data_IF_915278381875
#
_entry.id   IF_915278381875
#
_cell.length_a   1.000
_cell.length_b   1.000
_cell.length_c   1.000
_cell.angle_alpha   90.00
_cell.angle_beta   90.00
_cell.angle_gamma   90.00
#
_symmetry.space_group_name_H-M   'P 1'
#
loop_
_entity.id
_entity.type
_entity.pdbx_description
1 polymer ?
#
# COMPACT_ATOMS: atom_id res chain seq x y z
N UNK A 1 25.89 -20.48 8.06
CA UNK A 1 26.04 -21.07 7.05
C UNK A 1 24.59 -21.53 6.95
N UNK A 2 23.57 -21.41 6.70
CA UNK A 2 22.44 -21.90 6.57
C UNK A 2 21.17 -22.06 4.94
N UNK A 3 21.36 -23.14 4.22
CA UNK A 3 21.06 -22.87 3.17
C UNK A 3 19.89 -22.60 2.85
N UNK A 4 19.07 -22.00 2.12
CA UNK A 4 17.97 -21.47 1.53
C UNK A 4 17.61 -22.58 0.75
N UNK A 5 16.35 -23.89 0.61
CA UNK A 5 16.32 -24.26 -0.49
C UNK A 5 14.95 -23.71 -1.92
N UNK A 6 15.69 -23.48 -2.65
CA UNK A 6 14.57 -23.39 -3.63
C UNK A 6 13.71 -23.79 -4.34
N UNK A 7 12.83 -23.75 -4.92
CA UNK A 7 11.42 -23.90 -5.54
C UNK A 7 11.29 -23.53 -6.55
N UNK A 8 11.29 -24.04 -7.61
CA UNK A 8 11.07 -23.46 -9.03
C UNK A 8 9.53 -24.47 -9.12
N UNK A 9 9.02 -24.00 -9.79
CA UNK A 9 7.65 -24.62 -10.21
C UNK A 9 7.24 -23.65 -11.60
N UNK A 10 7.78 -24.67 -12.61
CA UNK A 10 7.46 -24.01 -14.35
C UNK A 10 5.76 -24.29 -14.69
N UNK A 11 5.43 -23.35 -15.53
CA UNK A 11 4.06 -23.52 -16.08
C UNK A 11 3.94 -22.97 -17.47
N UNK A 12 3.75 -23.91 -18.18
CA UNK A 12 3.59 -23.96 -19.40
C UNK A 12 3.02 -23.05 -20.21
N UNK A 13 3.14 -22.68 -21.72
CA UNK A 13 2.56 -22.16 -22.58
C UNK A 13 1.78 -22.65 -23.28
N UNK A 14 0.41 -22.22 -23.29
CA UNK A 14 -0.69 -22.74 -24.46
C UNK A 14 -0.83 -21.87 -25.14
N UNK A 15 -0.20 -21.63 -26.30
CA UNK A 15 -0.93 -21.12 -27.93
C UNK A 15 -1.83 -21.45 -28.31
N UNK A 16 -3.43 -21.03 -28.77
CA UNK A 16 -3.72 -21.23 -30.24
C UNK A 16 -4.30 -20.10 -30.80
N UNK A 17 -3.55 -20.48 -32.15
CA UNK A 17 -4.15 -19.67 -33.61
C UNK A 17 -5.53 -19.84 -34.29
N UNK A 18 -6.06 -18.93 -35.28
CA UNK A 18 -7.14 -19.23 -36.27
C UNK A 18 -8.15 -18.90 -36.13
N UNK A 19 -8.72 -17.59 -37.19
CA UNK A 19 -8.51 -17.71 -38.37
C UNK A 19 -9.45 -16.25 -38.74
N UNK A 20 -8.87 -16.13 -40.27
CA UNK A 20 -9.33 -15.45 -40.91
C UNK A 20 -10.71 -14.91 -41.43
N UNK A 21 -11.30 -14.41 -42.11
CA UNK A 21 -12.38 -13.86 -42.93
C UNK A 21 -12.46 -12.43 -43.40
N UNK A 22 -11.91 -12.34 -44.49
CA UNK A 22 -12.12 -11.05 -45.50
C UNK A 22 -13.04 -11.01 -46.52
N UNK A 23 -13.55 -9.46 -46.59
CA UNK A 23 -14.11 -9.07 -47.48
C UNK A 23 -15.44 -8.29 -47.58
N UNK A 24 -16.10 -6.98 -47.78
CA UNK A 24 -15.54 -6.22 -48.99
C UNK A 24 -16.31 -4.55 -48.98
N UNK A 25 -15.45 -3.82 -49.37
CA UNK A 25 -16.57 -2.41 -49.69
C UNK A 25 -17.89 -2.42 -50.33
N UNK A 26 -17.57 -0.70 -50.10
CA UNK A 26 -18.16 -0.18 -51.22
C UNK A 26 -18.59 1.78 -50.46
N UNK A 27 -18.30 2.77 -51.55
CA UNK A 27 -18.21 4.21 -50.96
C UNK A 27 -18.99 4.83 -50.48
N UNK A 28 -18.72 6.32 -49.41
CA UNK A 28 -19.48 7.14 -49.99
C UNK A 28 -20.29 7.88 -50.69
N UNK A 29 -20.84 9.66 -50.38
CA UNK A 29 -20.14 10.35 -50.11
C UNK A 29 -21.15 11.39 -48.97
N UNK A 30 -20.44 12.04 -48.17
CA UNK A 30 -20.86 13.72 -47.63
C UNK A 30 -21.91 13.83 -47.07
N UNK A 31 -21.50 14.88 -45.86
CA UNK A 31 -22.20 16.20 -45.35
C UNK A 31 -21.53 16.65 -44.64
N UNK A 32 -20.94 17.52 -44.12
CA UNK A 32 -20.10 18.42 -43.16
C UNK A 32 -21.08 18.47 -42.04
N UNK A 33 -21.29 18.51 -40.86
CA UNK A 33 -22.03 19.76 -39.75
C UNK A 33 -20.94 19.45 -39.06
N UNK A 34 -20.05 20.69 -38.24
CA UNK A 34 -19.76 21.42 -37.20
C UNK A 34 -20.37 21.62 -36.01
N UNK A 35 -19.94 20.43 -35.24
CA UNK A 35 -20.66 20.47 -33.65
C UNK A 35 -19.73 20.41 -32.78
N UNK A 36 -19.06 21.39 -31.80
CA UNK A 36 -17.94 21.32 -30.97
C UNK A 36 -18.56 20.07 -29.54
N UNK A 37 -17.31 20.03 -29.98
CA UNK A 37 -16.74 18.65 -28.52
C UNK A 37 -16.40 19.48 -27.13
N UNK A 38 -16.81 19.09 -26.32
CA UNK A 38 -16.58 19.09 -24.64
C UNK A 38 -15.46 18.44 -24.27
N UNK A 39 -14.28 19.28 -24.60
CA UNK A 39 -13.33 18.41 -24.26
C UNK A 39 -13.13 18.93 -22.29
N UNK A 40 -13.38 17.57 -21.63
CA UNK A 40 -13.00 17.25 -20.26
C UNK A 40 -13.21 15.97 -19.50
N UNK A 41 -13.82 15.03 -20.78
CA UNK A 41 -13.85 13.76 -20.05
C UNK A 41 -12.93 12.67 -19.67
N UNK A 42 -11.71 13.43 -20.49
CA UNK A 42 -10.96 11.76 -20.97
C UNK A 42 -9.28 12.26 -19.85
N UNK A 43 -9.59 13.03 -18.19
CA UNK A 43 -8.32 13.73 -17.63
C UNK A 43 -8.14 12.54 -16.87
N UNK A 44 -9.54 12.39 -16.24
CA UNK A 44 -9.59 11.90 -14.88
C UNK A 44 -9.55 10.15 -15.13
N UNK A 45 -10.16 9.22 -16.39
CA UNK A 45 -9.75 8.08 -16.48
C UNK A 45 -8.10 7.72 -16.57
N UNK A 46 -7.47 8.58 -17.36
CA UNK A 46 -6.04 8.27 -17.36
C UNK A 46 -5.23 8.31 -15.65
N UNK A 47 -5.69 9.32 -15.08
CA UNK A 47 -5.47 9.26 -13.59
C UNK A 47 -5.53 8.04 -13.03
N UNK A 48 -6.68 7.34 -13.21
CA UNK A 48 -7.10 6.32 -12.38
C UNK A 48 -6.51 4.73 -12.60
N UNK A 49 -6.25 4.88 -14.12
CA UNK A 49 -5.40 3.44 -14.42
C UNK A 49 -3.65 3.90 -14.31
N UNK A 50 -3.34 4.76 -14.19
CA UNK A 50 -1.69 5.35 -13.37
C UNK A 50 -1.84 5.27 -12.29
N UNK A 51 -2.65 5.43 -11.59
CA UNK A 51 -2.79 4.86 -9.80
C UNK A 51 -2.46 3.70 -9.83
N UNK A 52 -3.73 2.78 -10.32
CA UNK A 52 -3.20 1.43 -10.03
C UNK A 52 -2.28 1.15 -10.27
N UNK A 53 -1.36 1.08 -11.49
CA UNK A 53 -0.13 0.74 -11.89
C UNK A 53 1.20 1.21 -10.86
N UNK A 54 0.90 2.22 -10.00
CA UNK A 54 1.69 2.67 -8.56
C UNK A 54 1.36 2.13 -7.72
N UNK A 55 0.38 2.08 -7.44
CA UNK A 55 -0.18 1.15 -6.12
C UNK A 55 -0.28 -0.40 -5.89
N UNK A 56 0.10 -0.80 -6.96
CA UNK A 56 0.41 -2.40 -7.50
C UNK A 56 2.14 -2.71 -7.89
N UNK A 57 2.95 -1.09 -7.44
CA UNK A 57 4.79 -1.38 -7.42
C UNK A 57 5.33 -1.02 -8.84
N UNK A 58 4.25 -0.78 -10.03
CA UNK A 58 4.88 -0.37 -10.98
C UNK A 58 5.14 1.43 -11.33
N UNK A 59 6.43 1.77 -11.69
CA UNK A 59 6.42 3.16 -11.34
C UNK A 59 7.84 3.23 -11.31
N UNK A 60 8.10 4.52 -12.29
CA UNK A 60 9.63 5.09 -12.44
C UNK A 60 10.53 5.23 -11.48
N UNK A 61 11.77 5.01 -11.21
CA UNK A 61 12.56 5.86 -10.02
C UNK A 61 12.34 7.46 -10.39
N UNK A 62 11.96 8.14 -11.50
CA UNK A 62 12.29 9.38 -11.24
C UNK A 62 10.87 9.95 -10.96
N UNK A 63 9.46 9.21 -11.21
CA UNK A 63 8.39 9.15 -10.22
C UNK A 63 8.02 9.60 -8.90
N UNK A 64 8.94 8.79 -8.57
CA UNK A 64 9.16 8.84 -6.40
C UNK A 64 9.52 10.74 -6.17
N UNK A 65 9.01 11.16 -5.81
CA UNK A 65 8.83 12.42 -5.16
C UNK A 65 9.28 12.37 -3.31
N UNK A 66 10.24 13.23 -2.90
CA UNK A 66 10.25 13.49 -1.29
C UNK A 66 8.61 14.25 -0.92
N UNK A 67 8.73 13.56 0.38
CA UNK A 67 6.96 13.61 1.04
C UNK A 67 7.71 14.10 2.69
N UNK A 68 6.37 14.18 3.20
CA UNK A 68 6.48 15.40 4.69
C UNK A 68 5.81 14.78 5.27
N UNK A 69 5.17 14.95 6.83
CA UNK A 69 4.66 14.08 7.87
C UNK A 69 3.57 14.50 7.64
N UNK A 70 3.38 15.95 7.03
CA UNK A 70 1.97 16.64 6.57
C UNK A 70 1.04 15.61 5.72
N UNK A 71 1.79 14.91 5.43
CA UNK A 71 1.02 13.37 4.26
C UNK A 71 0.35 12.84 4.93
N UNK A 72 0.63 12.18 6.28
CA UNK A 72 0.18 11.26 7.31
C UNK A 72 -0.32 11.98 8.61
N UNK A 73 -0.16 13.50 8.60
CA UNK A 73 -1.44 14.01 9.85
C UNK A 73 -1.91 13.75 9.88
N UNK A 74 -2.98 13.57 11.22
CA UNK A 74 -4.30 12.97 11.77
C UNK A 74 -4.14 11.88 12.84
N UNK A 75 -5.33 11.20 13.18
CA UNK A 75 -5.33 10.11 14.37
C UNK A 75 -5.68 9.24 13.23
N UNK A 76 -5.02 7.52 13.86
CA UNK A 76 -4.85 7.27 13.60
C UNK A 76 -4.87 5.92 14.07
N UNK A 77 -5.87 4.72 13.70
CA UNK A 77 -6.22 3.26 14.46
C UNK A 77 -5.26 2.07 13.77
N UNK A 78 -5.10 1.23 14.53
CA UNK A 78 -4.45 -0.39 14.47
C UNK A 78 -5.55 -0.91 14.03
N UNK A 79 -5.58 -1.63 12.53
CA UNK A 79 -6.55 -2.64 12.68
C UNK A 79 -6.04 -3.92 12.84
N UNK A 80 -4.93 -4.49 13.62
CA UNK A 80 -5.01 -5.53 14.54
C UNK A 80 -5.67 -6.32 15.63
N UNK A 81 -6.50 -4.91 16.27
CA UNK A 81 -8.08 -5.88 17.11
C UNK A 81 -9.00 -6.16 15.78
N UNK A 82 -9.20 -5.39 14.88
CA UNK A 82 -10.10 -6.13 13.99
C UNK A 82 -10.16 -7.30 13.40
N UNK A 83 -8.58 -7.69 13.07
CA UNK A 83 -8.30 -9.11 12.63
C UNK A 83 -8.64 -10.41 14.20
N UNK A 84 -8.46 -9.59 15.01
CA UNK A 84 -8.30 -10.44 16.72
C UNK A 84 -10.25 -10.50 16.24
N UNK A 85 -10.49 -9.77 16.56
CA UNK A 85 -12.48 -10.23 16.70
C UNK A 85 -12.86 -10.52 15.90
N UNK A 86 -12.31 -10.93 14.53
CA UNK A 86 -12.75 -11.79 13.78
C UNK A 86 -13.68 -10.46 12.17
N UNK A 87 -13.65 -9.56 12.53
CA UNK A 87 -14.23 -8.58 11.91
C UNK A 87 -14.05 -8.31 10.08
N UNK A 88 -12.44 -8.94 10.01
CA UNK A 88 -11.62 -8.53 8.79
C UNK A 88 -12.24 -10.20 8.31
N UNK A 89 -12.82 -10.93 8.98
CA UNK A 89 -12.77 -12.44 8.33
C UNK A 89 -13.25 -12.58 6.78
N UNK A 90 -14.66 -11.85 6.50
CA UNK A 90 -14.68 -11.90 4.99
C UNK A 90 -13.69 -10.78 4.07
N UNK A 91 -12.77 -10.45 4.39
CA UNK A 91 -11.73 -9.77 3.20
C UNK A 91 -10.59 -11.11 2.86
N UNK A 92 -10.64 -11.80 4.18
CA UNK A 92 -9.41 -13.25 3.53
C UNK A 92 -10.70 -14.29 3.16
N UNK A 93 -11.72 -14.46 3.49
CA UNK A 93 -12.59 -14.93 2.82
C UNK A 93 -12.76 -14.58 0.99
N UNK A 94 -12.78 -13.56 1.00
CA UNK A 94 -12.51 -12.30 -0.21
C UNK A 94 -11.23 -12.81 -1.68
N UNK A 95 -9.94 -12.38 -0.19
CA UNK A 95 -8.61 -12.57 -1.08
C UNK A 95 -8.75 -14.38 -1.44
N UNK A 96 -9.32 -15.30 -0.64
CA UNK A 96 -9.17 -16.61 -1.03
C UNK A 96 -10.21 -17.24 -1.69
N UNK A 97 -10.81 -16.29 -2.31
CA UNK A 97 -11.47 -16.42 -3.55
C UNK A 97 -11.12 -16.15 -4.94
N UNK A 98 -10.19 -15.08 -4.49
CA UNK A 98 -9.37 -14.43 -5.81
C UNK A 98 -7.62 -14.76 -5.81
N UNK A 99 -7.18 -15.67 -4.72
CA UNK A 99 -5.81 -16.41 -4.70
C UNK A 99 -5.71 -17.67 -4.05
N UNK A 100 -6.26 -18.40 -4.98
CA UNK A 100 -6.13 -19.88 -4.27
C UNK A 100 -5.22 -20.49 -3.70
N UNK A 101 -4.10 -19.81 -3.71
CA UNK A 101 -2.75 -20.28 -2.86
C UNK A 101 -2.57 -20.16 -1.50
N UNK A 102 -3.75 -19.96 -0.94
CA UNK A 102 -4.07 -19.78 0.09
C UNK A 102 -5.32 -20.16 0.95
N UNK A 103 -5.64 -20.61 1.89
CA UNK A 103 -7.16 -20.93 2.56
C UNK A 103 -7.26 -19.71 2.99
N UNK A 104 -8.74 -19.30 3.42
CA UNK A 104 -9.33 -17.57 4.34
C UNK A 104 -8.21 -17.71 5.93
N UNK A 105 -8.20 -19.21 6.35
CA UNK A 105 -7.51 -19.31 7.50
C UNK A 105 -5.95 -19.02 7.43
N UNK A 106 -5.42 -19.53 6.27
CA UNK A 106 -3.80 -19.02 5.99
C UNK A 106 -3.29 -16.95 5.89
N UNK A 107 -4.26 -17.36 4.95
CA UNK A 107 -4.84 -15.34 4.85
C UNK A 107 -4.80 -14.70 6.29
N UNK A 108 -5.65 -15.19 7.44
CA UNK A 108 -5.73 -14.70 8.11
C UNK A 108 -4.47 -14.97 9.49
N UNK A 109 -3.91 -15.76 9.24
CA UNK A 109 -2.55 -16.55 9.98
C UNK A 109 -1.30 -15.69 9.30
N UNK A 110 -1.18 -15.63 7.74
CA UNK A 110 0.00 -14.28 7.18
C UNK A 110 -0.32 -13.30 7.87
N UNK A 111 -1.67 -12.67 7.90
CA UNK A 111 -1.89 -11.13 8.46
C UNK A 111 -1.67 -11.11 9.97
N UNK A 112 -2.29 -11.75 10.43
CA UNK A 112 -1.69 -11.79 12.35
C UNK A 112 -0.34 -11.32 12.01
N UNK A 113 0.62 -12.07 11.36
CA UNK A 113 1.95 -11.72 11.75
C UNK A 113 2.58 -10.45 11.46
N UNK A 114 2.13 -9.84 9.94
CA UNK A 114 1.79 -8.93 9.71
C UNK A 114 1.60 -7.51 10.26
N UNK A 115 0.68 -7.68 10.60
CA UNK A 115 -0.06 -6.28 11.38
C UNK A 115 0.06 -6.42 13.00
N UNK A 116 0.28 -7.09 13.46
CA UNK A 116 0.73 -7.67 15.07
C UNK A 116 1.01 -6.49 15.64
N UNK A 117 0.69 -6.03 16.54
CA UNK A 117 1.30 -4.64 17.25
C UNK A 117 0.91 -4.75 18.49
N UNK A 118 1.37 -3.82 19.69
CA UNK A 118 1.05 -3.32 21.06
C UNK A 118 1.01 -1.92 20.62
N UNK A 119 0.77 -1.47 19.56
CA UNK A 119 0.59 0.19 19.11
C UNK A 119 -0.43 0.16 18.90
N UNK A 120 -1.74 0.81 19.94
CA UNK A 120 -3.29 0.42 19.47
C UNK A 120 -3.55 1.77 18.41
N UNK A 121 -2.77 3.00 18.34
CA UNK A 121 -3.38 4.13 18.35
C UNK A 121 -1.91 5.14 17.49
N UNK A 122 -1.84 6.13 16.90
CA UNK A 122 -1.00 7.09 16.38
C UNK A 122 -1.72 8.28 16.05
N UNK A 123 -0.99 9.24 16.48
CA UNK A 123 -1.02 10.64 16.27
C UNK A 123 0.26 11.46 15.62
N UNK A 124 0.05 11.89 14.80
CA UNK A 124 0.59 12.75 13.74
C UNK A 124 0.28 14.42 13.47
N UNK A 125 0.99 15.82 14.53
CA UNK A 125 0.58 16.78 14.10
C UNK A 125 1.76 17.64 14.27
N UNK A 126 2.01 18.17 12.67
CA UNK A 126 3.46 18.75 12.61
C UNK A 126 4.26 17.65 12.60
N UNK A 127 5.54 18.29 13.58
CA UNK A 127 6.62 16.99 13.18
C UNK A 127 6.73 16.05 14.37
N UNK A 128 5.80 15.95 15.34
CA UNK A 128 5.22 15.32 16.69
C UNK A 128 4.56 13.89 16.04
N UNK A 129 5.13 12.53 16.44
CA UNK A 129 4.75 11.56 16.50
C UNK A 129 3.91 10.68 17.67
N UNK A 130 3.11 10.73 17.82
CA UNK A 130 3.19 9.89 19.58
C UNK A 130 2.48 8.72 19.43
N UNK A 131 2.95 7.22 19.57
CA UNK A 131 2.55 6.66 19.93
C UNK A 131 1.74 6.03 21.24
N UNK A 132 0.69 5.24 20.83
CA UNK A 132 0.21 5.16 22.29
C UNK A 132 -0.26 3.19 22.15
N UNK A 133 0.35 3.44 23.26
CA UNK A 133 1.02 1.59 23.41
C UNK A 133 0.31 0.86 25.32
N UNK A 134 -1.10 0.15 24.97
CA UNK A 134 -1.64 0.16 26.32
C UNK A 134 -1.96 0.70 26.81
N UNK A 135 -2.25 2.14 26.28
CA UNK A 135 -2.82 3.15 27.23
C UNK A 135 -1.45 4.40 27.74
N UNK A 136 -0.43 4.45 27.14
CA UNK A 136 0.71 4.44 27.77
C UNK A 136 1.50 5.69 26.13
N UNK A 137 1.14 6.81 26.54
CA UNK A 137 1.45 7.78 25.12
C UNK A 137 3.00 8.04 25.58
N UNK A 138 3.84 7.82 23.92
CA UNK A 138 4.85 8.25 23.19
C UNK A 138 5.43 9.24 22.43
N UNK A 139 5.57 10.49 22.97
CA UNK A 139 6.08 11.63 21.76
C UNK A 139 7.42 11.75 21.55
N UNK A 140 7.50 11.86 20.33
CA UNK A 140 8.88 12.48 19.78
C UNK A 140 8.82 12.96 18.42
N UNK A 141 9.28 14.05 18.10
CA UNK A 141 9.87 15.20 17.11
C UNK A 141 10.83 14.18 15.99
N UNK A 142 10.09 14.34 14.92
CA UNK A 142 10.98 13.44 13.58
C UNK A 142 11.17 14.67 12.53
N UNK A 143 12.09 14.44 12.01
CA UNK A 143 12.46 15.03 10.58
C UNK A 143 13.18 14.26 10.05
N UNK A 144 12.48 14.52 8.30
CA UNK A 144 12.58 13.19 7.06
C UNK A 144 13.92 13.51 6.58
N UNK A 145 14.39 12.17 6.89
CA UNK A 145 15.45 11.51 6.38
C UNK A 145 15.37 10.59 4.78
N UNK A 146 14.38 11.01 3.97
CA UNK A 146 14.86 10.85 2.80
C UNK A 146 14.04 8.90 3.00
N UNK A 147 13.95 8.75 1.51
CA UNK A 147 13.25 7.81 0.93
C UNK A 147 14.06 6.43 0.61
N UNK A 148 13.61 5.22 0.31
CA UNK A 148 13.83 4.26 -0.64
C UNK A 148 13.50 3.42 -0.83
N UNK A 149 13.59 3.04 -2.51
CA UNK A 149 12.62 1.82 -3.27
C UNK A 149 13.46 0.57 -3.40
N UNK A 150 11.79 -0.07 -2.33
CA UNK A 150 12.80 -1.74 -2.15
C UNK A 150 11.55 -2.36 -3.49
N UNK A 151 12.71 -3.16 -4.24
CA UNK A 151 11.97 -4.00 -5.37
C UNK A 151 11.70 -5.81 -4.49
N UNK A 152 10.47 -6.30 -4.20
CA UNK A 152 10.56 -7.33 -3.96
C UNK A 152 10.85 -8.57 -4.55
N UNK A 153 11.06 -9.83 -4.55
CA UNK A 153 11.15 -11.18 -4.70
C UNK A 153 10.36 -11.10 -6.25
N UNK A 154 8.55 -10.81 -6.17
CA UNK A 154 7.68 -11.32 -7.06
C UNK A 154 8.08 -9.53 -8.62
N UNK A 155 8.93 -8.42 -8.33
CA UNK A 155 9.69 -7.87 -9.32
C UNK A 155 9.14 -6.61 -8.92
N UNK A 156 8.11 -6.41 -7.91
CA UNK A 156 7.06 -5.32 -7.78
C UNK A 156 8.02 -4.35 -6.83
N UNK A 157 7.62 -3.25 -6.58
CA UNK A 157 8.15 -2.04 -5.76
C UNK A 157 7.51 -1.45 -4.92
N UNK A 158 8.21 -1.11 -3.85
CA UNK A 158 7.36 -0.16 -2.73
C UNK A 158 8.40 1.23 -2.53
N UNK A 159 7.96 2.17 -1.50
CA UNK A 159 8.72 2.97 -1.24
C UNK A 159 8.67 3.36 -0.10
N UNK A 160 9.99 3.34 0.96
CA UNK A 160 9.66 4.15 2.76
C UNK A 160 10.28 5.40 2.65
N UNK A 161 9.09 6.15 3.14
CA UNK A 161 9.83 7.23 3.51
C UNK A 161 9.82 7.40 4.81
N UNK A 162 11.58 7.69 5.27
CA UNK A 162 11.72 7.33 6.49
C UNK A 162 12.03 9.05 6.73
N UNK A 163 12.17 8.25 8.48
CA UNK A 163 11.95 9.92 9.16
C UNK A 163 12.66 9.62 10.45
N UNK A 164 13.61 10.20 10.61
CA UNK A 164 14.63 9.92 11.90
C UNK A 164 14.23 10.82 13.15
N UNK A 165 14.13 10.49 14.59
CA UNK A 165 14.22 11.11 15.75
C UNK A 165 15.08 12.38 15.86
N UNK A 166 14.32 13.26 15.74
CA UNK A 166 15.14 14.88 16.25
C UNK A 166 15.94 14.48 17.67
N UNK A 167 15.50 13.74 18.94
CA UNK A 167 15.45 13.96 20.51
C UNK A 167 16.17 12.58 20.40
N UNK A 168 16.20 11.83 21.76
CA UNK A 168 16.21 10.55 22.82
C UNK A 168 15.47 10.33 23.50
N UNK A 169 13.94 10.83 23.11
CA UNK A 169 12.93 10.65 24.26
C UNK A 169 12.80 8.59 24.02
N UNK A 170 12.69 8.76 25.70
CA UNK A 170 12.53 7.15 25.73
C UNK A 170 10.90 6.73 25.45
N UNK A 171 11.58 5.11 25.11
CA UNK A 171 10.08 4.56 24.05
C UNK A 171 9.62 5.22 22.97
N UNK A 172 10.36 6.22 22.64
CA UNK A 172 10.15 6.43 21.23
C UNK A 172 11.51 5.94 19.95
N UNK A 173 11.14 5.75 19.03
CA UNK A 173 12.00 4.68 18.26
C UNK A 173 13.16 5.64 17.47
N UNK A 174 14.14 5.62 17.13
CA UNK A 174 14.89 6.53 16.42
C UNK A 174 14.76 6.64 15.05
N UNK A 175 14.00 5.59 14.14
CA UNK A 175 13.32 6.07 12.64
C UNK A 175 12.03 5.28 12.71
N UNK A 176 11.47 5.92 11.86
CA UNK A 176 9.81 5.27 11.79
C UNK A 176 10.15 5.36 10.08
N UNK A 177 9.67 4.10 9.66
CA UNK A 177 9.73 3.92 7.84
C UNK A 177 8.00 4.25 7.68
N UNK A 178 7.53 4.92 6.66
CA UNK A 178 5.81 5.12 6.14
C UNK A 178 5.88 4.16 4.21
N UNK A 179 4.83 3.38 4.09
CA UNK A 179 4.65 2.88 3.32
C UNK A 179 3.27 2.55 3.12
N UNK A 180 2.74 3.37 1.96
CA UNK A 180 1.45 3.48 1.49
C UNK A 180 0.87 3.49 -0.08
N UNK A 181 1.67 3.00 -0.73
CA UNK A 181 1.51 3.10 -1.88
C UNK A 181 1.58 3.86 -2.74
N UNK A 182 1.16 5.35 -2.17
CA UNK A 182 1.66 6.51 -2.45
C UNK A 182 3.20 6.83 -2.69
N UNK A 183 3.63 7.32 -4.24
CA UNK A 183 5.45 7.27 -4.64
C UNK A 183 5.01 9.34 -4.95
N UNK A 184 4.39 10.45 -4.03
CA UNK A 184 4.10 11.49 -4.72
C UNK A 184 4.01 12.38 -3.27
N UNK A 185 3.75 13.55 -3.26
CA UNK A 185 3.02 14.02 -1.98
C UNK A 185 1.52 14.30 -1.89
N UNK A 186 0.73 13.46 -1.11
CA UNK A 186 -0.27 13.54 -1.05
C UNK A 186 -0.90 12.58 0.24
N UNK A 187 -2.37 13.42 0.68
CA UNK A 187 -2.57 12.42 2.00
C UNK A 187 -3.07 11.10 2.04
N UNK A 188 -2.30 10.52 3.08
CA UNK A 188 -2.42 9.02 3.01
C UNK A 188 -3.68 8.60 3.19
N UNK A 189 -4.64 7.75 3.06
CA UNK A 189 -5.86 7.07 3.01
C UNK A 189 -5.39 5.87 4.33
N UNK A 190 -4.12 5.01 4.18
CA UNK A 190 -4.15 4.02 5.11
C UNK A 190 -2.38 4.11 4.96
N UNK A 191 -1.65 3.62 5.75
CA UNK A 191 -0.54 3.32 5.71
C UNK A 191 0.13 1.87 6.79
N UNK A 192 1.42 1.34 6.09
CA UNK A 192 2.15 0.47 6.85
C UNK A 192 3.56 1.39 7.65
N UNK A 193 3.83 1.10 8.98
CA UNK A 193 4.62 1.78 9.79
C UNK A 193 5.54 0.37 9.90
N UNK A 194 7.09 1.27 9.91
CA UNK A 194 8.33 0.39 10.55
C UNK A 194 8.88 1.00 11.57
N UNK A 195 9.16 0.67 12.39
CA UNK A 195 9.80 1.61 13.19
C UNK A 195 10.80 0.75 14.17
N UNK A 196 12.14 1.06 14.76
CA UNK A 196 12.87 1.06 15.69
C UNK A 196 14.44 1.56 15.65
N UNK A 197 15.17 1.08 16.38
CA UNK A 197 16.54 2.31 16.40
C UNK A 197 18.10 1.91 15.39
N UNK A 198 17.47 1.07 14.31
CA UNK A 198 18.28 0.31 13.65
C UNK A 198 17.56 0.95 11.85
N UNK A 199 18.01 1.97 10.66
CA UNK A 199 17.35 2.24 9.82
C UNK A 199 17.50 1.46 8.84
N UNK A 200 18.68 0.77 8.40
CA UNK A 200 18.89 -0.29 7.55
C UNK A 200 18.14 -1.57 8.49
N UNK A 201 18.33 -2.40 9.34
CA UNK A 201 17.61 -3.20 9.52
C UNK A 201 15.91 -3.02 9.21
N UNK A 202 15.53 -2.03 9.63
CA UNK A 202 14.07 -1.66 9.06
C UNK A 202 13.91 -1.95 7.40
N UNK A 203 14.62 -1.88 6.64
CA UNK A 203 14.25 -1.78 5.18
C UNK A 203 14.35 -3.38 4.81
N UNK A 204 14.95 -4.11 5.42
CA UNK A 204 15.21 -5.29 5.46
C UNK A 204 14.09 -6.07 6.02
N UNK A 205 13.06 -5.69 6.90
CA UNK A 205 11.66 -6.26 7.12
C UNK A 205 10.75 -5.91 6.19
N UNK A 206 10.21 -7.29 5.90
CA UNK A 206 8.76 -7.58 5.01
C UNK A 206 7.81 -8.28 5.31
N UNK A 207 8.34 -8.72 6.38
CA UNK A 207 7.06 -10.16 7.16
C UNK A 207 6.77 -9.45 8.44
N UNK A 208 7.15 -8.56 8.78
CA UNK A 208 5.87 -7.62 9.99
C UNK A 208 5.39 -5.90 9.92
N UNK A 209 4.30 -5.65 9.27
CA UNK A 209 3.91 -4.21 8.67
C UNK A 209 2.59 -3.69 9.19
N UNK A 210 2.85 -3.49 10.61
CA UNK A 210 1.96 -3.01 11.74
C UNK A 210 0.82 -1.76 10.56
N UNK A 211 -0.35 -1.72 10.35
CA UNK A 211 -1.57 -1.05 9.37
C UNK A 211 -2.24 -0.02 10.11
N UNK A 212 -2.47 0.68 10.05
CA UNK A 212 -3.40 1.87 10.38
C UNK A 212 -4.09 2.50 9.59
N UNK A 213 -5.21 2.99 9.89
CA UNK A 213 -6.56 3.66 9.09
C UNK A 213 -6.64 5.12 10.16
N UNK A 214 -7.42 5.78 9.51
CA UNK A 214 -7.78 6.98 10.12
C UNK A 214 -8.79 6.33 10.88
N UNK A 215 -8.85 7.24 12.59
CA UNK A 215 -9.57 6.85 13.72
C UNK A 215 -10.94 7.27 13.33
N UNK A 216 -10.96 8.11 12.48
CA UNK A 216 -12.38 7.78 12.09
C UNK A 216 -13.48 7.24 11.27
N UNK A 217 -12.26 6.58 10.96
CA UNK A 217 -13.31 5.25 9.81
C UNK A 217 -13.72 4.28 11.10
N UNK A 218 -14.95 3.50 10.60
CA UNK A 218 -15.66 2.81 11.17
C UNK A 218 -15.02 1.62 10.71
N UNK A 219 -15.59 -0.16 11.48
CA UNK A 219 -14.83 -1.04 11.06
C UNK A 219 -15.65 -1.63 9.74
N UNK A 220 -16.58 -0.80 9.44
CA UNK A 220 -17.39 -1.62 8.03
C UNK A 220 -16.62 -0.77 7.08
N UNK A 221 -16.23 0.47 6.87
CA UNK A 221 -15.36 1.76 6.14
C UNK A 221 -14.05 0.63 6.00
N UNK A 222 -13.68 0.18 6.94
CA UNK A 222 -12.27 -0.62 6.81
C UNK A 222 -12.27 -1.71 5.92
N UNK A 223 -13.46 -2.51 6.66
CA UNK A 223 -13.52 -3.53 5.37
C UNK A 223 -14.24 -3.07 4.12
N UNK A 224 -14.98 -2.27 4.04
CA UNK A 224 -14.92 -2.02 2.83
C UNK A 224 -13.71 -1.52 1.57
N UNK A 225 -13.17 -0.71 2.64
CA UNK A 225 -11.96 -0.36 1.74
C UNK A 225 -10.64 -1.67 0.92
N UNK A 226 -10.61 -2.49 2.36
CA UNK A 226 -9.62 -3.69 2.26
C UNK A 226 -10.45 -4.42 1.06
N UNK A 227 -11.68 -4.69 1.05
CA UNK A 227 -12.65 -5.37 -0.39
C UNK A 227 -12.10 -4.73 -1.84
N UNK A 228 -11.75 -3.72 -1.73
CA UNK A 228 -11.83 -2.64 -2.59
C UNK A 228 -10.14 -2.38 -3.50
N UNK A 229 -9.55 -2.30 -2.57
CA UNK A 229 -8.12 -2.03 -2.18
C UNK A 229 -6.88 -3.00 -3.63
#
# INVERSE_FOLDING_TARGET
>A
MKKYGSWASALALSALLVGCGQQTETAQPTQQTTEQTPETAHKHEHKHEENKGVAQGYFEDSDVKDRTLADWEGDWQSIYPLLIDGSLDEVFEHKAAHDSSKTPEEFKAYYDIGYKTTTDRITIEGDTVTFYDHGHAHAGKFAYDGYEILTYDKGNRGVRYIFKQLGDEAGVPKFIQFSDHIIAPEKSGHFHLYWGDDRAALLEEVTHWPTYFPSAMTKEDIVHDMLHH
#
